data_IF_486646528435
#
_entry.id   IF_486646528435
#
_cell.length_a   1.000
_cell.length_b   1.000
_cell.length_c   1.000
_cell.angle_alpha   90.00
_cell.angle_beta   90.00
_cell.angle_gamma   90.00
#
_symmetry.space_group_name_H-M   'P 1'
#
loop_
_entity.id
_entity.type
_entity.pdbx_description
1 polymer ?
#
# COMPACT_ATOMS: atom_id res chain seq x y z
N UNK A 1 39.96 -9.62 22.36
CA UNK A 1 38.74 -9.92 21.94
C UNK A 1 38.44 -9.27 20.39
N UNK A 2 38.14 -10.03 19.62
CA UNK A 2 37.99 -9.61 17.92
C UNK A 2 36.92 -8.54 17.77
N UNK A 3 37.46 -7.37 17.00
CA UNK A 3 36.13 -6.74 16.26
C UNK A 3 35.13 -7.29 15.92
N UNK A 4 35.64 -8.20 15.03
CA UNK A 4 34.34 -9.53 13.94
C UNK A 4 33.71 -9.95 15.00
N UNK A 5 34.23 -10.58 15.95
CA UNK A 5 33.30 -11.48 17.37
C UNK A 5 32.37 -10.45 17.54
N UNK A 6 32.61 -8.90 17.90
CA UNK A 6 31.67 -7.71 18.50
C UNK A 6 30.19 -7.27 17.42
N UNK A 7 30.96 -7.86 15.89
CA UNK A 7 30.26 -7.41 14.96
C UNK A 7 29.17 -8.65 15.00
N UNK A 8 29.31 -9.69 14.94
CA UNK A 8 28.64 -11.20 14.99
C UNK A 8 27.23 -11.01 16.14
N UNK A 9 27.86 -10.50 17.19
CA UNK A 9 26.70 -10.70 18.20
C UNK A 9 25.71 -9.34 18.07
N UNK A 10 25.94 -8.36 17.60
CA UNK A 10 25.42 -7.35 17.40
C UNK A 10 24.20 -7.62 16.16
N UNK A 11 24.97 -8.25 15.19
CA UNK A 11 23.77 -8.99 14.17
C UNK A 11 23.13 -10.21 14.54
N UNK A 12 23.42 -11.13 15.50
CA UNK A 12 22.37 -12.10 16.37
C UNK A 12 20.97 -11.79 15.75
N UNK A 13 20.88 -10.99 16.86
CA UNK A 13 19.33 -10.80 17.37
C UNK A 13 18.74 -9.83 15.94
N UNK A 14 19.24 -9.29 14.97
CA UNK A 14 18.93 -8.87 13.79
C UNK A 14 18.73 -9.98 12.48
N UNK A 15 19.73 -10.95 13.09
CA UNK A 15 19.58 -11.89 11.68
C UNK A 15 18.23 -13.07 12.40
N UNK A 16 18.47 -12.98 13.54
CA UNK A 16 17.39 -14.02 14.15
C UNK A 16 16.18 -13.51 13.93
N UNK A 17 15.33 -11.94 13.65
CA UNK A 17 14.39 -11.43 13.57
C UNK A 17 14.33 -11.38 12.84
N UNK A 18 15.09 -10.77 11.56
CA UNK A 18 15.42 -11.30 10.18
C UNK A 18 14.23 -12.24 9.18
N UNK A 19 14.99 -13.43 10.64
CA UNK A 19 14.67 -14.92 9.84
C UNK A 19 13.62 -15.16 10.38
N UNK A 20 12.90 -14.76 11.36
CA UNK A 20 11.64 -14.30 12.01
C UNK A 20 10.53 -14.23 11.27
N UNK A 21 11.03 -12.92 10.85
CA UNK A 21 9.64 -12.17 9.71
C UNK A 21 9.86 -12.90 7.98
N UNK A 22 11.07 -13.31 8.43
CA UNK A 22 10.58 -14.11 6.79
C UNK A 22 9.51 -15.48 7.07
N UNK A 23 9.90 -15.97 8.04
CA UNK A 23 9.06 -17.27 8.19
C UNK A 23 8.21 -17.01 8.24
N UNK A 24 7.86 -15.93 9.21
CA UNK A 24 6.32 -15.55 9.27
C UNK A 24 5.34 -15.27 8.09
N UNK A 25 5.99 -14.32 7.29
CA UNK A 25 6.07 -13.47 6.16
C UNK A 25 5.75 -15.29 5.32
N UNK A 26 6.40 -15.72 5.26
CA UNK A 26 6.04 -17.89 4.74
C UNK A 26 4.88 -18.08 4.92
N UNK A 27 4.57 -17.90 6.06
CA UNK A 27 3.70 -18.75 6.77
C UNK A 27 2.02 -18.12 6.22
N UNK A 28 2.41 -16.27 6.52
CA UNK A 28 0.91 -16.09 5.84
C UNK A 28 0.56 -16.12 4.77
N UNK A 29 1.28 -15.58 3.61
CA UNK A 29 1.47 -16.40 2.03
C UNK A 29 0.49 -17.30 2.48
N UNK A 30 1.06 -18.68 3.01
CA UNK A 30 0.03 -20.19 2.47
C UNK A 30 -1.51 -19.71 3.18
N UNK A 31 -1.35 -19.21 4.49
CA UNK A 31 -3.11 -19.30 4.95
C UNK A 31 -3.73 -18.63 4.12
N UNK A 32 -4.89 -19.43 3.91
CA UNK A 32 -6.16 -19.02 3.11
C UNK A 32 -6.95 -17.74 3.49
N UNK A 33 -7.34 -17.09 2.93
CA UNK A 33 -8.30 -16.27 3.71
C UNK A 33 -9.55 -16.49 3.75
N UNK A 34 -10.04 -17.36 3.32
CA UNK A 34 -11.62 -17.98 3.64
C UNK A 34 -12.33 -17.64 2.55
N UNK A 35 -11.80 -16.45 1.59
CA UNK A 35 -12.53 -16.38 0.70
C UNK A 35 -12.61 -17.24 -0.44
N UNK A 36 -13.50 -17.96 -0.65
CA UNK A 36 -13.70 -18.78 -2.01
C UNK A 36 -14.33 -18.25 -3.16
N UNK A 37 -14.22 -18.51 -4.66
CA UNK A 37 -14.75 -18.81 -5.66
C UNK A 37 -16.47 -19.14 -5.18
N UNK A 38 -17.28 -18.82 -5.47
CA UNK A 38 -18.88 -19.06 -5.45
C UNK A 38 -18.85 -20.33 -6.52
N UNK A 39 -18.01 -20.31 -7.62
CA UNK A 39 -17.98 -21.32 -8.59
C UNK A 39 -17.36 -22.71 -8.38
N UNK A 40 -18.12 -23.90 -8.30
CA UNK A 40 -17.75 -25.34 -7.74
C UNK A 40 -16.13 -25.41 -8.19
N UNK A 41 -15.32 -25.87 -6.97
CA UNK A 41 -13.69 -26.18 -6.94
C UNK A 41 -13.22 -26.62 -8.74
N UNK A 42 -12.47 -26.29 -9.29
CA UNK A 42 -12.06 -26.57 -10.54
C UNK A 42 -13.38 -26.79 -11.74
N UNK A 43 -14.24 -25.84 -11.37
CA UNK A 43 -14.45 -25.51 -12.71
C UNK A 43 -14.33 -24.47 -13.90
N UNK A 44 -13.26 -23.90 -13.41
CA UNK A 44 -12.68 -23.14 -13.83
C UNK A 44 -11.25 -22.83 -13.92
N UNK A 45 -10.62 -22.70 -15.02
CA UNK A 45 -9.05 -22.72 -15.41
C UNK A 45 -8.53 -21.26 -15.77
N UNK A 46 -7.87 -20.39 -14.91
CA UNK A 46 -7.26 -19.59 -15.51
C UNK A 46 -5.72 -19.78 -16.53
N UNK A 47 -5.68 -19.07 -17.68
CA UNK A 47 -4.89 -19.05 -18.58
C UNK A 47 -4.31 -17.95 -19.27
N UNK A 48 -3.14 -17.92 -19.65
CA UNK A 48 -2.57 -17.41 -20.57
C UNK A 48 -2.91 -17.48 -22.14
N UNK A 49 -3.56 -16.68 -23.15
CA UNK A 49 -4.17 -17.23 -24.08
C UNK A 49 -2.93 -15.75 -25.54
N UNK A 50 -3.25 -16.25 -26.45
CA UNK A 50 -2.53 -15.50 -27.48
C UNK A 50 -3.92 -15.25 -28.87
N UNK A 51 -3.78 -13.90 -28.62
CA UNK A 51 -4.75 -13.19 -30.13
C UNK A 51 -4.52 -13.59 -31.27
N UNK A 52 -4.98 -14.05 -32.04
CA UNK A 52 -5.30 -15.02 -33.00
C UNK A 52 -5.77 -13.83 -34.29
N UNK A 53 -6.88 -13.69 -34.10
CA UNK A 53 -7.93 -12.86 -34.95
C UNK A 53 -8.58 -11.85 -34.11
N UNK A 54 -9.00 -10.79 -34.88
CA UNK A 54 -10.42 -10.01 -34.19
C UNK A 54 -10.71 -9.92 -35.38
N UNK A 55 -12.10 -10.32 -34.69
CA UNK A 55 -13.30 -9.57 -35.90
C UNK A 55 -14.64 -8.54 -35.11
N UNK A 56 -13.97 -7.02 -35.61
CA UNK A 56 -14.77 -5.86 -35.43
C UNK A 56 -15.84 -5.50 -35.82
N UNK A 57 -16.55 -5.97 -36.69
CA UNK A 57 -17.73 -5.96 -37.14
C UNK A 57 -18.63 -5.66 -36.60
N UNK A 58 -19.03 -5.90 -35.66
CA UNK A 58 -19.78 -5.76 -34.11
C UNK A 58 -19.69 -4.55 -33.39
N UNK A 59 -18.76 -3.88 -33.62
CA UNK A 59 -18.04 -2.82 -32.68
C UNK A 59 -19.01 -1.38 -33.53
N UNK A 60 -19.00 -0.62 -32.62
CA UNK A 60 -19.72 0.65 -33.27
C UNK A 60 -18.94 1.55 -32.38
N UNK A 61 -18.64 2.80 -33.27
CA UNK A 61 -18.06 4.25 -32.85
C UNK A 61 -19.11 5.06 -32.30
N UNK A 62 -19.22 5.14 -31.57
CA UNK A 62 -20.16 6.99 -30.88
C UNK A 62 -19.51 7.57 -30.40
N UNK A 63 -19.58 8.50 -30.70
CA UNK A 63 -18.78 10.11 -30.17
C UNK A 63 -17.05 9.03 -29.81
N UNK A 64 -16.23 9.78 -28.24
CA UNK A 64 -15.06 8.79 -28.60
C UNK A 64 -15.18 7.50 -28.01
N UNK A 65 -16.23 6.79 -27.68
CA UNK A 65 -16.42 5.35 -27.68
C UNK A 65 -16.44 4.38 -28.20
N UNK A 66 -16.25 3.21 -27.96
CA UNK A 66 -16.24 2.13 -28.78
C UNK A 66 -17.64 1.17 -28.01
N UNK A 67 -18.77 0.91 -28.20
CA UNK A 67 -19.39 0.00 -28.19
C UNK A 67 -19.75 -1.44 -28.90
N UNK A 68 -20.18 -2.30 -28.27
CA UNK A 68 -20.45 -3.60 -28.95
C UNK A 68 -19.31 -4.75 -28.24
N UNK A 69 -19.22 -5.60 -29.65
CA UNK A 69 -18.47 -6.69 -29.36
C UNK A 69 -17.39 -6.88 -29.71
N UNK A 70 -15.87 -7.60 -29.65
CA UNK A 70 -15.05 -7.89 -30.49
C UNK A 70 -15.21 -9.54 -30.65
N UNK A 71 -15.16 -10.03 -31.78
CA UNK A 71 -14.84 -11.90 -32.08
C UNK A 71 -13.52 -12.00 -32.00
N UNK A 72 -13.21 -12.66 -31.25
CA UNK A 72 -11.57 -12.87 -30.77
C UNK A 72 -11.84 -14.53 -31.24
N UNK A 73 -10.71 -14.79 -32.03
CA UNK A 73 -9.97 -15.89 -32.05
C UNK A 73 -8.56 -15.98 -31.23
N UNK A 74 -8.34 -17.34 -30.13
CA UNK A 74 -7.43 -16.91 -29.40
C UNK A 74 -6.68 -18.76 -29.22
N UNK A 75 -5.60 -18.81 -29.13
CA UNK A 75 -4.75 -19.80 -28.88
C UNK A 75 -4.11 -19.63 -27.43
N UNK A 76 -4.64 -20.99 -26.78
CA UNK A 76 -4.45 -21.15 -25.39
C UNK A 76 -2.64 -21.42 -24.64
N UNK A 77 -1.95 -20.82 -24.36
CA UNK A 77 -0.13 -20.57 -24.37
C UNK A 77 -0.31 -21.63 -23.06
N UNK A 78 -0.59 -21.43 -22.09
CA UNK A 78 -0.87 -22.74 -20.90
C UNK A 78 -1.79 -23.33 -20.42
N UNK A 79 -1.67 -24.37 -19.16
CA UNK A 79 -2.57 -25.10 -18.85
C UNK A 79 -2.43 -26.68 -19.53
N UNK A 80 -3.44 -27.65 -19.43
CA UNK A 80 -3.25 -29.03 -20.12
C UNK A 80 -4.41 -28.48 -21.77
N UNK A 81 -4.84 -26.97 -22.11
CA UNK A 81 -5.14 -27.06 -23.37
C UNK A 81 -4.68 -26.50 -24.31
N UNK A 82 -2.67 -26.43 -24.19
CA UNK A 82 -2.49 -25.42 -24.31
C UNK A 82 -1.88 -26.05 -25.68
N UNK A 83 -1.92 -24.92 -27.23
CA UNK A 83 -2.32 -25.24 -28.47
C UNK A 83 -3.80 -25.15 -28.96
N UNK A 84 -4.59 -25.24 -28.01
CA UNK A 84 -6.36 -24.97 -28.44
C UNK A 84 -6.83 -23.77 -28.73
N UNK A 85 -7.33 -23.70 -30.06
CA UNK A 85 -8.16 -22.51 -30.68
C UNK A 85 -9.74 -22.51 -30.04
N UNK A 86 -9.65 -21.43 -29.49
CA UNK A 86 -11.31 -20.96 -29.09
C UNK A 86 -11.46 -19.90 -29.57
N UNK A 87 -13.18 -19.69 -29.58
CA UNK A 87 -13.75 -18.33 -30.41
C UNK A 87 -14.46 -17.91 -29.18
N UNK A 88 -13.91 -16.49 -28.37
CA UNK A 88 -14.38 -15.82 -27.61
C UNK A 88 -14.98 -14.41 -27.97
N UNK A 89 -15.99 -13.98 -27.07
CA UNK A 89 -16.34 -12.63 -27.57
C UNK A 89 -16.07 -11.74 -26.28
N UNK A 90 -15.12 -10.44 -26.87
CA UNK A 90 -14.98 -9.36 -25.38
C UNK A 90 -15.88 -8.14 -25.90
N UNK A 91 -16.64 -7.87 -24.63
CA UNK A 91 -17.92 -6.95 -24.59
C UNK A 91 -17.02 -5.39 -24.37
N UNK A 92 -17.57 -4.47 -25.73
CA UNK A 92 -16.99 -3.26 -25.12
C UNK A 92 -18.33 -2.23 -24.64
N UNK A 93 -18.20 -1.89 -23.18
CA UNK A 93 -19.34 -1.02 -22.48
C UNK A 93 -19.70 0.43 -22.84
N UNK A 94 -18.37 1.01 -23.56
CA UNK A 94 -18.16 2.12 -24.44
C UNK A 94 -17.86 3.10 -22.66
N UNK A 95 -17.48 2.14 -22.08
CA UNK A 95 -16.60 3.17 -20.47
C UNK A 95 -14.94 2.98 -20.98
N UNK A 96 -13.86 3.51 -21.61
CA UNK A 96 -12.44 3.44 -21.52
C UNK A 96 -12.17 2.91 -20.21
N UNK A 97 -12.74 2.93 -19.13
CA UNK A 97 -11.45 2.78 -18.34
C UNK A 97 -11.69 0.95 -17.36
N UNK A 98 -12.71 0.66 -17.99
CA UNK A 98 -13.10 -0.66 -17.89
C UNK A 98 -13.11 -1.96 -19.90
N UNK A 99 -13.08 -0.91 -20.37
CA UNK A 99 -13.21 -1.87 -22.08
C UNK A 99 -11.88 -2.33 -21.75
N UNK A 100 -11.51 -3.24 -22.54
CA UNK A 100 -11.01 -3.80 -23.34
C UNK A 100 -10.52 -3.44 -24.38
N UNK A 101 -9.44 -3.01 -25.37
CA UNK A 101 -9.04 -3.34 -27.03
C UNK A 101 -7.99 -4.15 -26.93
N UNK A 102 -8.34 -5.49 -27.79
CA UNK A 102 -7.56 -6.78 -28.09
C UNK A 102 -6.85 -6.58 -29.81
N UNK A 103 -6.12 -6.26 -30.50
CA UNK A 103 -5.46 -6.81 -31.52
C UNK A 103 -4.34 -8.38 -31.81
N UNK A 104 -4.96 -8.53 -32.90
CA UNK A 104 -3.78 -10.00 -33.17
C UNK A 104 -2.28 -9.39 -32.82
N UNK A 105 -2.04 -10.74 -32.08
CA UNK A 105 -0.50 -10.81 -31.29
C UNK A 105 -0.55 -10.33 -29.76
N UNK A 106 -1.77 -9.92 -29.47
CA UNK A 106 -1.89 -9.53 -28.09
C UNK A 106 -1.64 -10.65 -27.29
N UNK A 107 -0.86 -11.04 -26.20
CA UNK A 107 -1.27 -11.76 -25.08
C UNK A 107 -2.57 -11.34 -23.98
N UNK A 108 -3.81 -12.44 -24.20
CA UNK A 108 -4.45 -12.07 -23.20
C UNK A 108 -4.62 -13.07 -21.91
N UNK A 109 -5.15 -12.65 -20.39
CA UNK A 109 -5.68 -13.28 -19.83
C UNK A 109 -6.96 -13.56 -19.51
N UNK A 110 -6.92 -14.87 -19.41
CA UNK A 110 -8.38 -15.65 -19.89
C UNK A 110 -8.42 -16.81 -18.63
N UNK A 111 -10.13 -16.51 -18.98
CA UNK A 111 -10.68 -17.40 -17.32
C UNK A 111 -11.83 -18.48 -18.82
N UNK A 112 -10.93 -20.03 -18.29
CA UNK A 112 -11.84 -21.31 -18.86
C UNK A 112 -13.05 -21.66 -18.09
N UNK A 113 -14.21 -21.77 -18.52
CA UNK A 113 -15.14 -22.63 -18.29
C UNK A 113 -15.01 -24.23 -18.24
N UNK A 114 -14.68 -24.84 -17.34
CA UNK A 114 -15.09 -26.62 -17.80
C UNK A 114 -16.02 -26.99 -17.94
N UNK A 115 -16.47 -27.77 -18.75
CA UNK A 115 -17.48 -29.00 -18.63
C UNK A 115 -17.86 -29.81 -17.21
N UNK A 116 -19.08 -30.08 -17.14
CA UNK A 116 -19.09 -30.52 -15.90
C UNK A 116 -18.50 -31.79 -15.73
N UNK A 117 -17.66 -32.72 -16.41
CA UNK A 117 -17.08 -34.01 -16.46
C UNK A 117 -15.24 -33.38 -16.27
N UNK A 118 -15.17 -31.86 -16.73
CA UNK A 118 -13.81 -31.39 -16.01
C UNK A 118 -13.04 -31.78 -16.81
N UNK A 119 -13.26 -32.17 -19.11
CA UNK A 119 -12.36 -32.96 -19.79
C UNK A 119 -12.21 -31.90 -20.16
N UNK A 120 -12.86 -31.03 -20.66
CA UNK A 120 -12.98 -30.21 -22.19
C UNK A 120 -13.12 -29.09 -21.74
N UNK A 121 -13.29 -27.91 -22.14
CA UNK A 121 -13.12 -26.42 -22.01
C UNK A 121 -14.83 -26.08 -22.91
N UNK A 122 -15.93 -25.72 -22.09
CA UNK A 122 -17.72 -25.50 -21.94
C UNK A 122 -17.40 -23.76 -23.09
N UNK A 123 -16.58 -23.07 -22.17
CA UNK A 123 -16.70 -21.62 -22.05
C UNK A 123 -15.04 -21.17 -21.82
N UNK A 124 -15.08 -20.16 -22.97
CA UNK A 124 -13.55 -19.05 -22.56
C UNK A 124 -14.07 -17.69 -22.80
N UNK A 125 -13.53 -17.13 -21.52
CA UNK A 125 -13.75 -15.81 -21.20
C UNK A 125 -12.66 -14.62 -21.35
N UNK A 126 -12.71 -14.07 -21.50
CA UNK A 126 -11.62 -13.20 -21.95
C UNK A 126 -11.53 -11.81 -20.86
N UNK A 127 -10.08 -11.93 -20.02
CA UNK A 127 -10.89 -11.09 -18.48
C UNK A 127 -9.94 -10.01 -18.86
N UNK A 128 -8.63 -9.89 -19.22
CA UNK A 128 -7.64 -8.45 -19.58
C UNK A 128 -6.35 -8.94 -20.65
N UNK A 129 -5.27 -7.96 -20.69
CA UNK A 129 -4.32 -8.27 -20.95
C UNK A 129 -3.27 -8.86 -20.09
N UNK A 130 -2.83 -10.06 -20.64
CA UNK A 130 -1.49 -10.97 -19.69
C UNK A 130 -0.66 -9.78 -19.47
N UNK A 131 -0.59 -9.43 -17.84
CA UNK A 131 0.20 -8.54 -16.94
C UNK A 131 1.47 -8.87 -16.24
N UNK A 132 1.43 -10.33 -15.87
CA UNK A 132 2.35 -10.81 -15.03
C UNK A 132 3.61 -11.13 -15.06
N UNK A 133 3.70 -10.96 -16.32
CA UNK A 133 5.45 -11.79 -16.85
C UNK A 133 6.16 -10.12 -16.80
N UNK A 134 5.48 -9.27 -16.93
CA UNK A 134 5.76 -7.55 -16.88
C UNK A 134 5.78 -7.08 -15.58
N UNK A 135 4.77 -7.36 -14.89
CA UNK A 135 5.58 -6.91 -13.45
C UNK A 135 6.24 -7.75 -12.52
N UNK A 136 6.14 -9.01 -13.10
CA UNK A 136 7.60 -9.66 -11.96
C UNK A 136 8.36 -9.22 -12.61
N UNK A 137 8.57 -9.10 -13.91
CA UNK A 137 10.17 -8.43 -14.44
C UNK A 137 10.44 -7.29 -13.77
N UNK A 138 9.66 -5.83 -13.71
CA UNK A 138 9.61 -4.78 -12.99
C UNK A 138 10.05 -5.24 -11.54
N UNK A 139 9.15 -5.93 -10.55
CA UNK A 139 9.14 -6.54 -9.39
C UNK A 139 10.97 -6.54 -8.90
N UNK A 140 11.18 -7.79 -10.13
CA UNK A 140 12.50 -8.32 -9.94
C UNK A 140 13.61 -7.16 -9.83
N UNK A 141 13.88 -6.47 -11.14
CA UNK A 141 14.47 -5.17 -10.96
C UNK A 141 14.53 -4.29 -10.07
N UNK A 142 13.44 -4.00 -9.16
CA UNK A 142 13.12 -3.11 -8.61
C UNK A 142 14.12 -3.47 -6.89
N UNK A 143 13.59 -4.89 -6.88
CA UNK A 143 15.06 -5.77 -5.73
C UNK A 143 16.10 -5.40 -5.89
N UNK A 144 16.26 -5.93 -7.28
CA UNK A 144 18.03 -6.34 -7.84
C UNK A 144 18.46 -4.10 -7.18
N UNK A 145 17.94 -3.56 -7.77
CA UNK A 145 18.68 -2.04 -7.54
C UNK A 145 18.63 -2.23 -6.29
N UNK A 146 17.73 -1.98 -5.33
CA UNK A 146 17.15 -1.72 -3.67
C UNK A 146 18.52 -2.85 -3.06
N UNK A 147 18.37 -4.05 -3.29
CA UNK A 147 20.02 -4.56 -2.59
C UNK A 147 20.77 -4.32 -3.31
N UNK A 148 21.23 -3.76 -4.56
CA UNK A 148 22.68 -3.36 -5.23
C UNK A 148 23.26 -2.01 -4.24
N UNK A 149 22.00 -1.13 -4.11
CA UNK A 149 22.31 0.01 -3.57
C UNK A 149 22.56 -0.01 -2.02
N UNK A 150 21.93 -1.09 -1.24
CA UNK A 150 21.35 -0.31 0.00
C UNK A 150 22.24 -1.91 0.73
N UNK A 151 22.55 -2.86 -0.10
CA UNK A 151 22.95 -4.13 0.28
C UNK A 151 22.24 -4.62 1.15
N UNK A 152 22.62 -5.11 2.57
CA UNK A 152 21.46 -5.88 3.48
C UNK A 152 20.96 -4.79 4.31
N UNK A 153 20.77 -3.77 4.15
CA UNK A 153 19.67 -2.85 4.67
C UNK A 153 18.61 -3.19 3.89
N UNK A 154 18.93 -2.98 2.55
CA UNK A 154 18.01 -3.01 1.25
C UNK A 154 17.92 -4.53 1.24
N UNK A 155 18.01 -5.36 1.73
CA UNK A 155 17.62 -6.95 1.78
C UNK A 155 16.60 -7.05 2.88
N UNK A 156 16.48 -6.75 4.21
CA UNK A 156 15.82 -5.98 5.11
C UNK A 156 14.65 -5.61 4.87
N UNK A 157 14.94 -4.45 4.15
CA UNK A 157 13.57 -3.39 3.22
C UNK A 157 12.52 -3.98 2.24
N UNK A 158 13.27 -4.91 1.94
CA UNK A 158 12.74 -6.11 1.39
C UNK A 158 11.63 -6.84 2.03
N UNK A 159 12.54 -7.85 2.48
CA UNK A 159 11.17 -8.43 3.99
C UNK A 159 10.61 -7.44 4.35
N UNK A 160 10.68 -6.39 4.94
CA UNK A 160 9.00 -5.91 5.55
C UNK A 160 8.70 -5.17 4.43
N UNK A 161 8.95 -4.98 3.22
CA UNK A 161 7.49 -4.92 2.44
C UNK A 161 6.96 -6.28 1.89
N UNK A 162 7.70 -6.90 2.00
CA UNK A 162 6.49 -8.27 1.39
C UNK A 162 6.42 -8.91 3.17
N UNK A 163 6.59 -8.34 4.43
CA UNK A 163 5.49 -8.72 5.62
C UNK A 163 4.39 -8.03 5.68
N UNK A 164 4.63 -6.75 4.95
CA UNK A 164 3.73 -5.70 5.17
C UNK A 164 2.76 -5.90 3.82
N UNK A 165 2.76 -6.13 2.79
CA UNK A 165 2.26 -6.95 1.73
C UNK A 165 1.26 -8.20 2.16
N UNK A 166 2.00 -9.14 2.93
CA UNK A 166 1.30 -10.28 3.26
C UNK A 166 0.48 -10.23 4.55
N UNK A 167 0.67 -9.28 5.50
CA UNK A 167 -0.01 -8.63 6.73
C UNK A 167 -1.29 -8.11 6.12
N UNK A 168 -1.30 -7.20 5.45
CA UNK A 168 -2.50 -6.51 4.70
C UNK A 168 -3.32 -6.95 4.03
N UNK A 169 -2.83 -8.34 3.01
CA UNK A 169 -3.74 -8.97 1.97
C UNK A 169 -4.25 -10.21 2.62
N UNK A 170 -3.51 -11.12 3.73
CA UNK A 170 -3.55 -11.97 4.23
C UNK A 170 -4.44 -11.87 5.90
N UNK A 171 -4.21 -10.69 6.76
CA UNK A 171 -4.65 -10.54 7.79
C UNK A 171 -6.18 -9.56 8.05
N UNK A 172 -5.32 -8.04 7.52
CA UNK A 172 -6.27 -6.83 7.39
C UNK A 172 -7.54 -6.97 6.95
N UNK A 173 -7.05 -7.04 5.29
CA UNK A 173 -8.54 -7.21 4.77
C UNK A 173 -9.71 -8.12 4.56
N UNK A 174 -9.00 -9.48 5.13
CA UNK A 174 -10.08 -10.76 5.35
C UNK A 174 -10.35 -10.22 6.97
N UNK A 175 -9.90 -10.11 7.64
CA UNK A 175 -10.38 -9.75 9.24
C UNK A 175 -11.42 -8.19 9.45
N UNK A 176 -11.41 -7.63 8.40
CA UNK A 176 -12.32 -6.94 7.91
C UNK A 176 -13.28 -7.13 7.59
N UNK A 177 -13.52 -7.71 6.08
CA UNK A 177 -15.08 -8.40 5.80
C UNK A 177 -15.34 -9.80 6.67
N UNK A 178 -14.61 -10.06 7.49
CA UNK A 178 -14.99 -10.43 8.67
C UNK A 178 -15.88 -9.95 9.44
N UNK A 179 -16.28 -8.87 9.26
CA UNK A 179 -16.45 -7.83 10.56
C UNK A 179 -16.08 -7.31 11.31
N UNK A 180 -14.55 -7.47 11.75
CA UNK A 180 -13.90 -6.71 12.10
C UNK A 180 -14.09 -5.15 12.57
N UNK A 181 -14.21 -4.22 13.13
CA UNK A 181 -14.12 -3.02 13.23
C UNK A 181 -12.94 -2.45 12.76
N UNK A 182 -13.39 -1.78 11.27
CA UNK A 182 -11.97 -1.29 10.58
C UNK A 182 -11.05 -0.61 11.06
N UNK A 183 -11.34 0.60 11.73
CA UNK A 183 -10.52 1.30 12.51
C UNK A 183 -10.00 0.99 13.30
N UNK A 184 -10.05 0.50 14.74
CA UNK A 184 -9.67 0.05 15.39
C UNK A 184 -8.30 -1.05 15.06
N UNK A 185 -8.69 -2.47 14.03
CA UNK A 185 -8.04 -3.45 13.68
C UNK A 185 -7.05 -2.78 12.82
N UNK A 186 -7.37 -1.40 12.03
CA UNK A 186 -6.00 -0.83 11.14
C UNK A 186 -5.06 -0.41 11.80
N UNK A 187 -5.63 0.35 13.03
CA UNK A 187 -4.90 0.81 14.41
C UNK A 187 -3.54 -0.11 14.71
N UNK A 188 -4.61 -1.46 15.30
CA UNK A 188 -3.61 -2.15 15.68
C UNK A 188 -2.78 -3.02 14.47
N UNK A 189 -2.72 -3.00 13.46
CA UNK A 189 -1.51 -3.77 12.02
C UNK A 189 -1.09 -2.67 11.89
N UNK A 190 -1.35 -1.15 11.42
CA UNK A 190 -0.28 -0.48 11.56
C UNK A 190 0.91 -0.42 12.57
N UNK A 191 -0.03 -0.50 14.14
CA UNK A 191 1.32 -0.54 15.23
C UNK A 191 2.23 -1.93 15.22
N UNK A 192 1.63 -2.69 14.55
CA UNK A 192 2.87 -4.01 14.53
C UNK A 192 3.22 -3.96 13.01
N UNK A 193 2.54 -3.52 12.06
CA UNK A 193 3.97 -2.71 11.28
C UNK A 193 5.05 -1.90 11.38
N UNK A 194 4.59 -0.86 12.10
CA UNK A 194 5.46 0.57 12.53
C UNK A 194 6.66 -0.42 13.44
N UNK A 195 5.96 -1.58 13.84
CA UNK A 195 7.27 -2.15 14.60
C UNK A 195 7.86 -2.92 14.16
N UNK A 196 7.66 -3.70 13.18
CA UNK A 196 8.58 -5.07 12.66
C UNK A 196 9.06 -4.24 11.75
N UNK A 197 8.98 -2.95 10.94
CA UNK A 197 9.55 -2.29 9.85
C UNK A 197 10.99 -1.34 10.35
N UNK A 198 10.25 -0.76 11.63
CA UNK A 198 11.55 -0.06 12.38
C UNK A 198 12.34 -0.92 12.99
N UNK A 199 12.07 -2.27 13.98
CA UNK A 199 13.15 -2.90 14.26
C UNK A 199 13.99 -3.69 13.59
N UNK A 200 13.26 -4.03 12.13
CA UNK A 200 14.28 -5.14 11.15
C UNK A 200 14.80 -3.59 10.52
N UNK A 201 14.78 -2.65 9.76
CA UNK A 201 15.70 -1.43 9.37
C UNK A 201 16.58 -1.05 10.46
N UNK A 202 15.90 -0.51 11.13
CA UNK A 202 17.17 0.40 12.78
C UNK A 202 17.46 -0.47 13.59
N UNK A 203 17.06 -1.98 14.01
CA UNK A 203 17.46 -3.10 14.70
C UNK A 203 16.88 -2.24 16.17
N UNK A 204 17.22 -3.52 17.10
CA UNK A 204 17.19 -3.35 18.39
C UNK A 204 17.78 -2.63 19.16
N UNK A 205 17.77 -1.02 18.72
CA UNK A 205 18.06 -0.15 19.63
C UNK A 205 17.40 0.85 20.10
N UNK A 206 18.22 2.17 20.80
CA UNK A 206 17.12 3.19 21.47
C UNK A 206 16.92 4.17 19.61
N UNK A 207 17.59 3.96 18.95
CA UNK A 207 17.09 4.42 17.70
C UNK A 207 15.96 4.42 17.39
N UNK A 208 15.68 2.85 17.08
CA UNK A 208 14.19 2.17 16.66
C UNK A 208 13.52 2.15 17.86
N UNK A 209 13.86 2.24 19.12
CA UNK A 209 12.96 2.77 20.21
C UNK A 209 12.27 3.87 20.10
N UNK A 210 13.33 5.59 19.68
CA UNK A 210 12.61 6.70 19.95
C UNK A 210 11.74 6.67 18.62
N UNK A 211 12.93 6.31 17.77
CA UNK A 211 11.47 6.68 15.92
C UNK A 211 10.31 5.19 16.35
N UNK A 212 10.32 4.09 16.84
CA UNK A 212 8.68 3.38 17.30
C UNK A 212 8.01 4.48 17.84
N UNK A 213 8.04 4.75 19.24
CA UNK A 213 6.98 5.90 19.49
C UNK A 213 6.92 7.18 19.39
N UNK A 214 7.44 8.06 18.80
CA UNK A 214 7.47 9.17 17.70
C UNK A 214 6.45 8.47 16.29
N UNK A 215 6.80 7.50 15.72
CA UNK A 215 5.42 7.30 14.75
C UNK A 215 4.64 6.54 15.31
N UNK A 216 4.49 6.16 16.34
CA UNK A 216 3.10 5.77 17.15
C UNK A 216 2.08 7.29 17.43
N UNK A 217 3.34 8.26 18.10
CA UNK A 217 2.51 9.02 17.97
C UNK A 217 1.96 10.47 17.26
N UNK A 218 2.70 10.04 15.94
CA UNK A 218 1.89 10.82 14.55
C UNK A 218 0.70 10.08 14.26
N UNK A 219 1.24 8.39 14.53
CA UNK A 219 -0.03 8.12 13.71
C UNK A 219 -1.39 8.00 14.67
N UNK A 220 -1.12 8.20 15.94
CA UNK A 220 -2.23 8.09 17.23
C UNK A 220 -3.10 9.35 16.86
N UNK A 221 -2.42 10.02 16.43
CA UNK A 221 -2.72 11.89 16.47
C UNK A 221 -3.67 11.62 14.94
N UNK A 222 -3.17 11.44 13.94
CA UNK A 222 -3.85 10.77 12.43
C UNK A 222 -5.01 10.10 12.78
N UNK A 223 -4.97 9.17 13.53
CA UNK A 223 -6.57 8.63 14.23
C UNK A 223 -7.58 9.05 14.54
N UNK A 224 -6.62 10.03 15.56
CA UNK A 224 -7.99 11.20 16.20
C UNK A 224 -8.30 12.20 15.24
N UNK A 225 -7.84 12.41 14.76
CA UNK A 225 -8.05 13.98 13.64
C UNK A 225 -8.84 13.21 12.62
N UNK A 226 -8.64 11.68 11.65
CA UNK A 226 -9.23 11.16 10.64
C UNK A 226 -10.61 10.87 11.63
N UNK A 227 -11.11 10.47 13.01
CA UNK A 227 -12.05 10.07 13.29
C UNK A 227 -13.20 11.74 13.60
N UNK A 228 -12.43 12.60 14.15
CA UNK A 228 -12.83 13.88 14.23
C UNK A 228 -13.06 14.42 12.87
N UNK A 229 -12.02 14.83 11.91
CA UNK A 229 -12.79 15.76 10.64
C UNK A 229 -13.28 14.72 9.66
N UNK A 230 -13.22 13.64 9.41
CA UNK A 230 -14.35 12.91 8.75
C UNK A 230 -15.83 12.56 9.08
N UNK A 231 -16.05 12.83 10.51
CA UNK A 231 -17.57 12.66 10.92
C UNK A 231 -18.07 14.72 10.94
N UNK A 232 -16.77 15.19 11.06
CA UNK A 232 -17.20 16.81 11.10
C UNK A 232 -17.74 17.00 9.50
N UNK A 233 -17.23 16.40 8.87
CA UNK A 233 -16.88 16.88 7.05
C UNK A 233 -18.29 15.93 6.87
N UNK A 234 -18.92 14.76 7.76
CA UNK A 234 -20.03 14.29 7.32
C UNK A 234 -19.70 13.17 6.37
N UNK A 235 -18.15 13.19 5.74
CA UNK A 235 -18.06 11.97 4.26
C UNK A 235 -18.29 10.39 4.99
N UNK A 236 -19.51 10.21 4.19
CA UNK A 236 -20.04 8.76 4.25
C UNK A 236 -18.67 7.54 3.91
N UNK A 237 -18.03 7.70 3.02
CA UNK A 237 -16.88 7.32 2.64
C UNK A 237 -16.86 6.34 1.25
N UNK A 238 -18.08 6.09 1.07
CA UNK A 238 -18.80 5.44 -0.18
C UNK A 238 -17.91 5.72 -1.61
N UNK A 239 -17.20 6.76 -1.27
CA UNK A 239 -16.36 7.56 -2.74
C UNK A 239 -15.31 7.06 -2.92
N UNK A 240 -14.63 6.18 -2.66
CA UNK A 240 -13.59 5.37 -2.75
C UNK A 240 -13.89 4.17 -3.69
N UNK A 241 -12.97 4.05 -4.91
CA UNK A 241 -12.93 3.26 -5.65
C UNK A 241 -13.80 2.06 -5.37
N UNK A 242 -14.83 0.98 -5.63
CA UNK A 242 -14.98 -0.29 -5.19
C UNK A 242 -15.67 -0.44 -3.80
N UNK A 243 -15.83 0.73 -3.25
CA UNK A 243 -16.23 0.50 -1.50
C UNK A 243 -17.41 0.63 -1.17
N UNK A 244 -18.57 1.11 -2.51
CA UNK A 244 -19.51 0.67 -2.71
C UNK A 244 -20.14 -1.01 -2.76
N UNK A 245 -19.11 -0.90 -4.03
CA UNK A 245 -18.92 -2.29 -4.86
C UNK A 245 -19.33 -3.61 -3.64
N UNK A 246 -18.30 -3.53 -2.51
CA UNK A 246 -18.27 -4.47 -1.27
C UNK A 246 -19.61 -4.69 -0.52
N UNK A 247 -20.96 -3.83 -0.49
CA UNK A 247 -22.14 -3.90 0.12
C UNK A 247 -22.80 -4.72 -0.84
N UNK A 248 -22.35 -4.63 -1.79
CA UNK A 248 -23.43 -5.24 -2.93
C UNK A 248 -22.70 -7.10 -3.11
N UNK A 249 -21.56 -6.68 -2.73
CA UNK A 249 -21.30 -8.53 -2.88
C UNK A 249 -21.41 -9.13 -1.67
N UNK A 250 -22.26 -8.69 -0.21
CA UNK A 250 -22.89 -9.27 0.53
C UNK A 250 -22.35 -8.54 1.67
N UNK A 251 -21.03 -7.86 1.96
CA UNK A 251 -20.64 -7.11 2.96
C UNK A 251 -21.28 -6.12 3.60
N UNK A 252 -22.60 -5.61 3.63
CA UNK A 252 -23.31 -4.59 4.18
C UNK A 252 -22.89 -3.94 5.42
N UNK A 253 -22.55 -5.04 6.43
CA UNK A 253 -22.27 -4.90 7.70
C UNK A 253 -20.87 -3.77 7.75
N UNK A 254 -20.25 -3.69 6.72
CA UNK A 254 -18.59 -2.75 6.27
C UNK A 254 -19.26 -1.39 6.49
N UNK A 255 -18.54 -0.70 7.99
CA UNK A 255 -18.70 0.88 7.65
C UNK A 255 -17.86 1.47 6.95
N UNK A 256 -18.02 1.98 6.05
CA UNK A 256 -17.19 2.59 4.58
C UNK A 256 -17.02 4.14 5.23
N UNK A 257 -17.41 4.92 6.10
CA UNK A 257 -16.73 5.82 6.40
C UNK A 257 -15.55 5.30 8.10
N UNK A 258 -15.59 4.30 8.31
CA UNK A 258 -14.31 3.89 9.37
C UNK A 258 -13.27 3.33 8.56
N UNK A 259 -13.59 2.45 7.54
CA UNK A 259 -13.01 2.18 6.51
C UNK A 259 -12.22 3.23 5.27
N UNK A 260 -12.93 4.44 5.29
CA UNK A 260 -12.59 5.62 5.02
C UNK A 260 -10.88 5.83 6.26
N UNK A 261 -11.45 6.39 7.31
CA UNK A 261 -11.07 6.56 8.29
C UNK A 261 -9.77 5.92 8.12
N UNK A 262 -9.34 4.66 8.32
CA UNK A 262 -8.55 3.69 8.69
C UNK A 262 -7.49 3.71 7.43
N UNK A 263 -8.31 4.20 6.46
CA UNK A 263 -7.01 4.43 4.92
C UNK A 263 -6.29 5.39 5.21
N UNK A 264 -6.65 6.46 5.88
CA UNK A 264 -6.06 7.82 6.07
C UNK A 264 -4.80 7.64 6.99
N UNK A 265 -4.84 6.97 7.88
CA UNK A 265 -3.72 6.72 8.75
C UNK A 265 -2.84 4.90 8.27
N UNK A 266 -3.40 4.82 7.62
CA UNK A 266 -3.19 3.58 6.72
C UNK A 266 -1.70 4.33 6.28
N UNK A 267 -2.66 4.91 5.03
CA UNK A 267 -1.76 5.75 3.86
C UNK A 267 -0.57 6.65 4.01
N UNK A 268 -0.95 7.35 5.49
CA UNK A 268 0.12 8.24 5.37
C UNK A 268 1.34 7.47 6.78
N UNK A 269 0.62 6.13 7.60
CA UNK A 269 2.05 5.52 8.33
C UNK A 269 3.32 5.37 8.01
N UNK A 270 3.31 4.97 6.46
CA UNK A 270 5.04 4.98 5.67
C UNK A 270 5.56 6.16 5.77
N UNK A 271 5.31 7.19 5.53
CA UNK A 271 5.91 8.66 5.73
C UNK A 271 6.28 9.20 7.34
N UNK A 272 5.46 8.30 7.86
CA UNK A 272 5.60 9.13 9.75
C UNK A 272 6.50 8.12 9.98
N UNK A 273 6.26 6.78 9.80
CA UNK A 273 7.78 5.81 10.14
C UNK A 273 9.32 6.18 9.41
N UNK A 274 9.26 6.88 8.29
CA UNK A 274 10.66 7.50 7.76
C UNK A 274 11.19 8.31 8.20
N UNK A 275 10.01 9.68 8.36
CA UNK A 275 10.48 11.04 9.34
C UNK A 275 11.02 10.29 10.57
N UNK A 276 10.51 9.89 11.65
CA UNK A 276 10.78 9.66 12.70
C UNK A 276 12.06 8.68 12.94
N UNK A 277 12.30 7.60 12.08
CA UNK A 277 13.64 7.27 11.81
C UNK A 277 15.09 7.94 11.23
N UNK A 278 14.51 9.31 10.66
CA UNK A 278 15.59 10.14 10.24
C UNK A 278 15.74 10.69 11.21
N UNK A 279 14.69 11.42 12.04
CA UNK A 279 15.19 12.53 13.01
C UNK A 279 15.81 11.69 14.01
N UNK A 280 15.45 10.39 14.49
CA UNK A 280 15.94 9.69 15.82
C UNK A 280 17.48 8.91 15.33
N UNK A 281 17.71 8.81 13.97
CA UNK A 281 18.88 9.06 13.40
C UNK A 281 19.83 9.79 13.06
N UNK A 282 19.57 10.98 12.85
CA UNK A 282 20.09 12.22 13.25
C UNK A 282 20.54 12.35 14.73
N UNK A 283 19.43 12.68 15.69
CA UNK A 283 19.66 12.79 17.07
C UNK A 283 20.42 11.97 18.09
N UNK A 284 20.68 10.59 17.39
CA UNK A 284 21.80 9.35 17.48
C UNK A 284 23.03 9.69 17.09
N UNK A 285 23.44 10.40 15.97
CA UNK A 285 24.23 10.71 15.66
C UNK A 285 25.19 12.05 16.10
N UNK A 286 24.29 12.93 16.74
CA UNK A 286 24.80 13.99 17.37
C UNK A 286 25.09 13.85 18.81
N UNK A 287 24.33 12.62 19.50
CA UNK A 287 25.14 12.27 20.81
C UNK A 287 26.31 11.61 20.63
N UNK A 288 26.40 10.39 19.47
CA UNK A 288 27.72 10.13 19.28
C UNK A 288 28.87 11.06 19.60
N UNK A 289 28.47 12.30 18.76
CA UNK A 289 29.80 13.32 18.19
C UNK A 289 30.08 13.86 19.38
N UNK A 290 28.84 14.37 20.24
CA UNK A 290 28.97 15.21 21.20
C UNK A 290 28.57 14.64 22.73
N UNK A 291 29.02 13.77 23.10
CA UNK A 291 28.32 12.65 24.83
C UNK A 291 27.74 13.90 25.85
N UNK A 292 28.09 14.76 26.11
CA UNK A 292 28.18 15.78 26.57
C UNK A 292 26.78 17.19 26.61
N UNK A 293 26.29 16.80 25.39
CA UNK A 293 25.02 17.80 24.98
C UNK A 293 24.20 17.20 25.82
N UNK A 294 23.17 18.71 26.48
CA UNK A 294 22.11 18.98 27.08
C UNK A 294 21.28 17.92 26.58
N UNK A 295 19.85 17.74 27.40
CA UNK A 295 18.44 16.84 27.15
C UNK A 295 18.08 18.20 25.89
N UNK A 296 17.89 19.37 26.27
CA UNK A 296 17.55 20.58 25.70
C UNK A 296 17.93 21.12 24.42
N UNK A 297 19.01 20.81 24.48
CA UNK A 297 19.86 21.07 23.15
C UNK A 297 19.76 20.25 22.26
N UNK A 298 20.06 18.76 22.51
CA UNK A 298 19.50 18.10 21.81
C UNK A 298 18.12 18.22 21.23
N UNK A 299 17.07 17.69 22.03
CA UNK A 299 16.03 18.39 21.92
C UNK A 299 15.70 19.62 20.59
N UNK A 300 16.46 20.51 20.90
CA UNK A 300 16.32 21.94 19.82
C UNK A 300 17.17 21.44 18.59
N UNK A 301 18.07 20.40 18.42
CA UNK A 301 18.46 19.98 17.51
C UNK A 301 17.39 18.89 16.53
N UNK A 302 16.97 18.35 16.92
CA UNK A 302 16.12 17.36 16.84
C UNK A 302 14.41 18.09 15.90
N UNK A 303 14.48 19.31 16.53
CA UNK A 303 13.42 20.28 16.03
C UNK A 303 13.87 20.88 14.80
N UNK A 304 15.24 21.40 15.00
CA UNK A 304 15.64 22.01 13.74
C UNK A 304 15.31 20.73 12.53
N UNK A 305 16.34 19.82 12.90
CA UNK A 305 16.20 18.32 11.80
C UNK A 305 15.06 18.69 11.40
N UNK A 306 13.64 18.35 12.40
CA UNK A 306 12.36 18.07 11.82
C UNK A 306 11.81 19.26 10.81
N UNK A 307 12.22 20.24 11.39
CA UNK A 307 11.73 21.34 10.50
C UNK A 307 11.95 21.69 9.11
N UNK A 308 12.98 20.88 9.15
CA UNK A 308 13.92 20.62 7.38
C UNK A 308 12.98 19.58 6.63
N UNK A 309 12.88 18.56 7.01
CA UNK A 309 11.95 17.46 6.48
C UNK A 309 11.04 17.64 6.43
N UNK A 310 10.10 18.10 7.40
CA UNK A 310 8.64 18.07 7.14
C UNK A 310 8.46 19.03 6.16
N UNK A 311 9.20 20.38 5.91
CA UNK A 311 8.36 20.91 5.13
C UNK A 311 8.64 20.70 3.81
N UNK A 312 9.83 19.63 3.20
CA UNK A 312 9.59 18.93 1.80
C UNK A 312 8.78 17.69 2.29
N UNK A 313 8.55 17.30 2.92
CA UNK A 313 7.58 16.23 2.89
C UNK A 313 6.60 16.14 2.42
N UNK A 314 5.56 17.41 3.51
CA UNK A 314 4.44 17.68 3.39
C UNK A 314 3.95 18.26 1.57
N UNK A 315 5.21 18.54 1.16
CA UNK A 315 5.10 18.82 -0.39
C UNK A 315 4.86 17.46 -1.31
N UNK A 316 5.68 16.60 -0.65
CA UNK A 316 5.96 15.30 -1.51
C UNK A 316 4.23 14.38 -1.37
N UNK A 317 3.40 14.50 0.13
CA UNK A 317 2.47 13.93 0.51
C UNK A 317 1.66 14.88 -0.57
N UNK A 318 1.16 15.97 -0.63
CA UNK A 318 0.29 16.78 -1.51
C UNK A 318 0.48 16.21 -2.86
N UNK A 319 2.03 16.28 -3.46
CA UNK A 319 1.97 15.84 -4.74
C UNK A 319 1.74 14.58 -4.85
N UNK A 320 1.76 13.42 -4.42
CA UNK A 320 1.67 12.39 -4.16
C UNK A 320 -0.21 11.85 -4.47
N UNK A 321 -0.81 12.45 -3.47
CA UNK A 321 -2.42 12.05 -3.73
C UNK A 321 -2.86 13.14 -4.91
N UNK A 322 -2.24 14.40 -5.21
CA UNK A 322 -2.78 15.21 -6.21
C UNK A 322 -2.34 14.62 -7.37
N UNK A 323 -1.63 13.53 -7.66
CA UNK A 323 -1.05 13.13 -9.21
C UNK A 323 -1.99 11.79 -9.34
N UNK A 324 -2.52 11.48 -8.16
CA UNK A 324 -3.83 10.20 -9.08
C UNK A 324 -5.19 10.80 -8.56
N UNK A 325 -5.18 12.15 -8.81
CA UNK A 325 -6.63 12.94 -8.96
C UNK A 325 -6.79 14.07 -9.96
N UNK A 326 -5.32 13.94 -10.86
CA UNK A 326 -5.09 14.66 -12.10
C UNK A 326 -6.24 14.72 -12.95
N UNK A 327 -6.95 13.93 -13.51
CA UNK A 327 -7.84 13.65 -14.37
C UNK A 327 -9.20 14.12 -13.53
N UNK A 328 -9.71 14.33 -12.17
CA UNK A 328 -11.15 14.65 -11.75
C UNK A 328 -10.43 15.99 -11.82
N UNK A 329 -9.17 16.39 -11.15
CA UNK A 329 -9.25 18.22 -11.15
C UNK A 329 -8.98 18.70 -12.29
N UNK A 330 -8.73 18.30 -13.40
CA UNK A 330 -8.76 18.35 -15.25
C UNK A 330 -10.09 18.65 -15.67
N UNK A 331 -11.24 17.36 -15.57
CA UNK A 331 -12.25 17.52 -15.31
C UNK A 331 -13.06 19.05 -14.67
N UNK A 332 -12.72 19.14 -13.69
CA UNK A 332 -13.31 20.59 -12.93
C UNK A 332 -12.63 21.86 -13.87
N UNK A 333 -11.69 21.82 -13.94
CA UNK A 333 -11.36 23.16 -14.68
C UNK A 333 -11.58 23.20 -16.11
N UNK A 334 -11.67 21.82 -16.64
CA UNK A 334 -12.58 22.10 -17.84
C UNK A 334 -13.65 22.08 -18.12
N UNK A 335 -14.73 21.88 -17.03
CA UNK A 335 -16.16 22.79 -17.06
C UNK A 335 -16.37 24.06 -16.19
N UNK A 336 -15.40 24.40 -16.21
CA UNK A 336 -14.74 25.89 -15.20
C UNK A 336 -15.99 26.16 -14.45
N UNK A 337 -16.28 24.98 -13.43
CA UNK A 337 -16.79 25.11 -12.16
C UNK A 337 -16.38 25.56 -11.08
N UNK A 338 -16.82 26.59 -10.38
CA UNK A 338 -16.06 27.31 -9.47
C UNK A 338 -15.17 26.56 -8.42
N UNK A 339 -14.29 27.30 -7.86
CA UNK A 339 -13.08 26.15 -6.56
C UNK A 339 -13.94 26.25 -5.60
N UNK A 340 -15.12 26.75 -5.04
CA UNK A 340 -16.08 26.80 -3.67
C UNK A 340 -16.97 25.79 -4.05
N UNK A 341 -17.57 25.58 -5.23
CA UNK A 341 -18.54 24.09 -5.77
C UNK A 341 -17.44 23.28 -5.53
N UNK A 342 -16.41 23.12 -5.91
CA UNK A 342 -15.33 22.00 -6.22
C UNK A 342 -14.73 22.06 -5.11
N UNK A 343 -14.62 22.19 -3.86
CA UNK A 343 -14.16 22.02 -2.66
C UNK A 343 -15.29 21.84 -2.03
N UNK A 344 -16.45 21.81 -1.92
CA UNK A 344 -17.90 21.43 -1.09
C UNK A 344 -18.22 19.84 -2.13
N UNK A 345 -17.62 19.62 -2.93
CA UNK A 345 -18.00 18.34 -3.84
C UNK A 345 -17.11 17.23 -2.38
N UNK A 346 -18.00 16.17 -2.25
CA UNK A 346 -17.43 14.99 -1.39
C UNK A 346 -16.95 14.23 -1.88
N UNK A 347 -16.16 14.21 -3.06
CA UNK A 347 -14.63 13.95 -3.55
C UNK A 347 -13.82 14.50 -3.57
N UNK A 348 -13.53 15.36 -3.56
CA UNK A 348 -12.57 16.71 -3.31
C UNK A 348 -12.57 16.67 -1.95
N UNK A 349 -13.74 17.13 -1.10
CA UNK A 349 -13.60 17.28 0.19
C UNK A 349 -12.75 16.14 0.85
N UNK A 350 -12.87 14.54 0.54
CA UNK A 350 -12.72 13.61 1.10
C UNK A 350 -11.28 13.67 0.90
N UNK A 351 -10.69 13.59 -0.20
CA UNK A 351 -9.21 13.78 -0.78
C UNK A 351 -8.72 15.16 0.31
N UNK A 352 -9.46 15.83 0.23
CA UNK A 352 -8.53 17.08 1.09
C UNK A 352 -8.35 16.50 2.44
N UNK A 353 -9.30 16.22 3.24
CA UNK A 353 -9.16 15.55 4.74
C UNK A 353 -7.73 14.37 4.27
N UNK A 354 -8.08 13.48 3.67
CA UNK A 354 -6.84 11.98 3.30
C UNK A 354 -5.59 12.91 3.26
N UNK A 355 -5.40 13.69 2.36
CA UNK A 355 -4.17 14.65 2.61
C UNK A 355 -3.92 15.13 3.62
N UNK A 356 -4.26 16.08 3.96
CA UNK A 356 -4.51 17.18 4.97
C UNK A 356 -4.15 16.51 6.85
N UNK A 357 -5.58 15.67 7.16
CA UNK A 357 -4.80 15.14 8.05
C UNK A 357 -3.65 14.23 8.35
N UNK A 358 -3.26 13.00 6.77
CA UNK A 358 -1.95 12.51 7.04
C UNK A 358 -0.98 13.63 7.02
N UNK A 359 -1.17 14.78 6.70
CA UNK A 359 0.21 15.64 6.77
C UNK A 359 0.05 16.42 8.43
N UNK A 360 -1.05 16.63 8.73
CA UNK A 360 -0.43 16.96 10.30
C UNK A 360 -0.32 15.72 10.86
N UNK A 361 -0.41 14.62 10.80
CA UNK A 361 -0.16 13.42 11.56
C UNK A 361 1.66 13.37 11.16
N UNK A 362 2.21 13.41 10.35
CA UNK A 362 3.54 13.74 9.57
C UNK A 362 4.37 14.94 10.40
N UNK A 363 3.88 16.65 10.38
CA UNK A 363 3.91 17.52 10.75
C UNK A 363 4.43 17.25 12.58
N UNK A 364 3.22 16.66 13.27
CA UNK A 364 3.51 16.30 14.83
C UNK A 364 4.75 15.04 15.17
N UNK A 365 4.52 14.15 14.40
CA UNK A 365 5.78 13.59 14.28
C UNK A 365 7.34 13.61 14.73
N UNK A 366 7.72 14.85 14.10
CA UNK A 366 8.88 15.62 14.30
C UNK A 366 9.28 16.34 15.62
N UNK A 367 8.37 16.83 16.28
CA UNK A 367 8.12 17.17 17.74
C UNK A 367 8.29 16.30 18.30
N UNK A 368 7.41 15.47 18.31
CA UNK A 368 7.12 13.75 19.18
C UNK A 368 8.44 13.04 19.20
N UNK A 369 9.47 12.89 17.73
CA UNK A 369 10.42 12.05 17.88
C UNK A 369 11.74 13.26 18.74
N UNK A 370 11.10 14.21 18.41
CA UNK A 370 13.10 15.14 19.00
C UNK A 370 12.75 15.36 20.55
N UNK A 371 11.23 15.27 21.34
CA UNK A 371 11.61 15.38 22.46
C UNK A 371 11.75 13.75 23.28
N UNK A 372 10.96 12.69 22.40
CA UNK A 372 11.75 11.12 22.66
C UNK A 372 12.83 10.86 23.10
N UNK A 373 13.48 11.50 21.74
CA UNK A 373 14.85 10.88 21.60
C UNK A 373 15.56 12.14 22.93
N UNK A 374 15.60 13.22 22.70
CA UNK A 374 15.89 13.94 24.02
C UNK A 374 15.98 13.07 26.14
N UNK A 375 14.83 12.46 25.82
CA UNK A 375 15.13 11.38 27.13
C UNK A 375 15.34 10.60 27.07
N UNK A 376 15.59 9.89 25.89
CA UNK A 376 16.34 8.53 25.80
C UNK A 376 17.03 8.03 25.41
N UNK A 377 18.15 9.18 24.72
CA UNK A 377 19.32 9.57 24.28
C UNK A 377 20.46 9.74 25.39
N UNK A 378 19.60 11.14 25.97
CA UNK A 378 20.85 11.69 27.27
C UNK A 378 20.18 10.98 28.49
N UNK A 379 21.06 10.11 29.03
CA UNK A 379 20.91 9.60 30.56
C UNK A 379 21.36 10.40 31.66
N UNK A 380 20.77 9.90 32.82
CA UNK A 380 20.65 11.56 33.85
C UNK A 380 22.02 12.13 33.77
N UNK A 381 22.20 13.45 34.14
CA UNK A 381 23.21 13.90 34.47
C UNK A 381 23.77 13.68 35.03
N UNK A 382 25.51 13.16 34.94
CA UNK A 382 26.78 12.64 35.61
C UNK A 382 26.58 13.76 36.90
N UNK A 383 26.59 13.62 37.97
CA UNK A 383 26.42 14.57 39.26
C UNK A 383 27.87 15.33 39.24
N UNK A 384 27.63 16.45 39.07
CA UNK A 384 29.34 17.40 39.02
C UNK A 384 30.09 16.87 40.30
N UNK A 385 30.82 15.76 40.44
CA UNK A 385 31.90 15.57 41.36
C UNK A 385 32.41 17.01 41.91
#
# INVERSE_FOLDING_TARGET
MNRFTAFLHLHRQDLIFTILVTFISGVLFFIPTGFTSPYPEGSFLWAKARILATDNSTVKTIGPSKHGSQQLEIEILTTRFKGRHFFTTNNLLGKKELDKWFSPGDTAFVVMDLTPDKKDVAHVNVMDHFRLDGILALFVLFILVLIGFAGWIGFKAFISFVFSVALIIKVLLPLILYGWDPLLLTLGIVALLTFVIIFLVGGFTKKGLVSFIGSMGGVLLTTLLAFFFTSWFKIHGAIRPFAENLLYMGFDWLSLPRLFMAGVFLASSGAVMDLSMDISAAMGEIVHKHPQISRWELIKSGFTVGRHVVGTMTTTLLLAYTGGYTALLMTFIAQGIPLANILNMIYVSAEIIHTMVGSFGLVMVAPITALVGGFVYVGKPAKKA
#
